data_IF_633773422694
#
_entry.id   IF_633773422694
#
_cell.length_a   1.000
_cell.length_b   1.000
_cell.length_c   1.000
_cell.angle_alpha   90.00
_cell.angle_beta   90.00
_cell.angle_gamma   90.00
#
_symmetry.space_group_name_H-M   'P 1'
#
loop_
_entity.id
_entity.type
_entity.pdbx_description
1 polymer ?
#
# COMPACT_ATOMS: atom_id res chain seq x y z
N UNK A 1 -7.36 -15.80 -1.94
CA UNK A 1 -7.29 -16.21 -0.85
C UNK A 1 -6.73 -15.07 0.05
N UNK A 2 -7.11 -14.90 1.19
CA UNK A 2 -6.09 -14.23 2.29
C UNK A 2 -5.89 -15.53 3.49
N UNK A 3 -4.49 -15.42 3.73
CA UNK A 3 -4.54 -15.79 5.40
C UNK A 3 -3.57 -14.89 6.26
N UNK A 4 -3.65 -15.53 7.52
CA UNK A 4 -3.28 -14.23 9.01
C UNK A 4 -1.67 -14.61 9.03
N UNK A 5 -0.68 -14.92 8.97
CA UNK A 5 0.29 -15.38 9.60
C UNK A 5 0.97 -14.47 10.62
N UNK A 6 0.41 -14.12 11.72
CA UNK A 6 1.07 -13.28 12.62
C UNK A 6 0.47 -13.34 14.23
N UNK A 7 0.89 -13.33 14.94
CA UNK A 7 0.35 -13.84 16.32
C UNK A 7 0.29 -12.74 17.27
N UNK A 8 0.09 -11.03 16.77
CA UNK A 8 -0.49 -9.89 17.10
C UNK A 8 0.88 -9.53 18.59
N UNK A 9 2.18 -9.50 18.47
CA UNK A 9 3.37 -9.72 19.39
C UNK A 9 2.90 -10.62 20.17
N UNK A 10 2.52 -11.93 20.32
CA UNK A 10 2.22 -13.21 21.16
C UNK A 10 0.69 -12.96 21.69
N UNK A 11 -0.33 -11.96 21.08
CA UNK A 11 -1.56 -11.66 21.89
C UNK A 11 -2.59 -13.19 21.46
N UNK A 12 -2.10 -13.95 20.16
CA UNK A 12 -2.88 -14.65 19.13
C UNK A 12 -2.26 -15.95 18.62
N UNK A 13 -2.29 -17.06 18.79
CA UNK A 13 -1.50 -17.86 18.50
C UNK A 13 -1.45 -18.15 16.81
N UNK A 14 -0.45 -18.03 16.31
CA UNK A 14 0.19 -18.27 14.33
C UNK A 14 -0.69 -19.36 13.82
N UNK A 15 -0.97 -18.99 12.92
CA UNK A 15 -1.25 -19.99 11.93
C UNK A 15 -0.46 -21.12 11.54
N UNK A 16 -0.20 -22.37 12.23
CA UNK A 16 0.77 -23.39 11.62
C UNK A 16 0.91 -24.30 10.63
N UNK A 17 2.57 -24.00 10.59
CA UNK A 17 3.17 -24.20 8.73
C UNK A 17 2.21 -25.35 8.33
N UNK A 18 1.76 -26.31 9.13
CA UNK A 18 1.06 -27.43 8.51
C UNK A 18 -1.04 -27.06 7.50
N UNK A 19 -0.92 -25.89 8.14
CA UNK A 19 -2.47 -25.21 7.97
C UNK A 19 -1.99 -24.62 6.59
N UNK A 20 -1.03 -23.99 6.53
CA UNK A 20 -1.25 -22.90 5.97
C UNK A 20 -0.59 -23.24 4.38
N UNK A 21 0.51 -24.39 4.19
CA UNK A 21 0.72 -25.12 3.30
C UNK A 21 -0.55 -25.90 2.79
N UNK A 22 -1.46 -26.68 3.52
CA UNK A 22 -2.56 -26.88 3.03
C UNK A 22 -3.49 -26.50 2.60
N UNK A 23 -3.64 -24.65 2.84
CA UNK A 23 -4.59 -23.63 2.40
C UNK A 23 -3.71 -23.52 0.75
N UNK A 24 -2.75 -23.03 0.95
CA UNK A 24 -1.52 -22.69 -0.57
C UNK A 24 -2.04 -23.54 -1.51
N UNK A 25 -1.66 -24.90 -1.01
CA UNK A 25 -1.91 -26.16 -1.86
C UNK A 25 -3.52 -26.56 -2.69
N UNK A 26 -4.27 -26.59 -1.31
CA UNK A 26 -5.64 -26.40 -1.84
C UNK A 26 -5.94 -25.26 -2.51
N UNK A 27 -5.63 -23.88 -2.35
CA UNK A 27 -6.06 -22.54 -3.12
C UNK A 27 -5.40 -22.70 -4.56
N UNK A 28 -4.15 -23.34 -4.64
CA UNK A 28 -3.64 -23.42 -5.96
C UNK A 28 -4.23 -24.43 -7.00
N UNK A 29 -4.90 -26.19 -6.55
CA UNK A 29 -5.72 -26.79 -6.80
C UNK A 29 -6.85 -26.30 -7.73
N UNK A 30 -7.25 -25.62 -7.24
CA UNK A 30 -9.42 -24.43 -7.34
C UNK A 30 -8.30 -23.13 -8.48
N UNK A 31 -7.37 -22.67 -8.91
CA UNK A 31 -6.77 -21.75 -9.04
C UNK A 31 -6.36 -20.48 -8.39
N UNK A 32 -6.66 -20.45 -7.73
CA UNK A 32 -6.87 -19.45 -6.86
C UNK A 32 -5.16 -19.05 -6.43
N UNK A 33 -4.96 -17.84 -6.30
CA UNK A 33 -3.83 -17.62 -5.82
C UNK A 33 -4.16 -17.07 -4.15
N UNK A 34 -3.07 -17.35 -3.34
CA UNK A 34 -3.12 -17.14 -1.70
C UNK A 34 -1.94 -16.15 -1.27
N UNK A 35 -2.65 -15.51 -0.68
CA UNK A 35 -1.29 -13.74 0.21
C UNK A 35 -1.61 -14.15 1.75
N UNK A 36 -0.57 -13.92 2.22
CA UNK A 36 -0.33 -13.93 3.51
C UNK A 36 -0.32 -12.81 4.47
N UNK A 37 -0.76 -12.09 5.32
CA UNK A 37 -0.48 -11.20 6.43
C UNK A 37 0.98 -11.52 7.18
N UNK A 38 2.01 -10.82 7.32
CA UNK A 38 3.05 -11.65 7.42
C UNK A 38 3.90 -10.76 8.47
N UNK A 39 4.22 -10.65 9.48
CA UNK A 39 4.87 -9.95 10.46
C UNK A 39 6.77 -10.70 10.81
N UNK A 40 6.82 -11.78 11.08
CA UNK A 40 8.16 -12.31 11.32
C UNK A 40 9.13 -12.78 9.48
N UNK A 41 10.17 -12.52 9.90
CA UNK A 41 11.15 -12.68 8.58
C UNK A 41 11.37 -14.44 8.48
N UNK A 42 11.13 -15.05 9.89
CA UNK A 42 11.20 -16.70 10.04
C UNK A 42 9.57 -17.31 8.83
N UNK A 43 8.74 -16.58 9.25
CA UNK A 43 7.47 -16.89 8.66
C UNK A 43 7.27 -16.61 6.85
N UNK A 44 7.80 -15.34 7.00
CA UNK A 44 8.11 -14.90 5.40
C UNK A 44 8.90 -16.14 4.69
N UNK A 45 10.23 -16.44 5.45
CA UNK A 45 10.93 -17.52 4.51
C UNK A 45 10.06 -19.04 4.36
N UNK A 46 9.57 -19.02 5.27
CA UNK A 46 8.32 -20.35 5.35
C UNK A 46 7.32 -20.45 3.81
N UNK A 47 6.91 -19.38 4.38
CA UNK A 47 5.70 -18.93 3.23
C UNK A 47 6.14 -18.66 1.76
N UNK A 48 6.95 -18.26 1.45
CA UNK A 48 7.53 -18.30 -0.07
C UNK A 48 8.00 -19.33 0.02
N UNK A 49 8.86 -21.03 0.41
CA UNK A 49 9.07 -22.10 0.49
C UNK A 49 8.25 -22.91 0.72
N UNK A 50 7.02 -22.67 1.12
CA UNK A 50 5.53 -23.39 0.78
C UNK A 50 4.70 -22.75 -0.79
N UNK A 51 5.45 -21.62 -1.25
CA UNK A 51 5.02 -21.63 -2.60
C UNK A 51 3.61 -20.13 -2.33
N UNK A 52 3.55 -19.59 -1.58
CA UNK A 52 2.63 -18.24 -1.17
C UNK A 52 2.51 -17.41 -2.93
N UNK A 53 1.65 -16.75 -2.73
CA UNK A 53 1.59 -16.12 -3.99
C UNK A 53 1.95 -14.53 -3.87
N UNK A 54 1.47 -13.70 -2.86
CA UNK A 54 1.99 -13.05 -1.95
C UNK A 54 1.79 -12.41 -0.99
N UNK A 55 2.86 -11.94 -0.37
CA UNK A 55 3.37 -11.00 0.99
C UNK A 55 2.31 -10.08 1.29
N UNK A 56 1.23 -9.91 1.58
CA UNK A 56 0.63 -8.48 2.77
C UNK A 56 1.01 -7.87 3.89
N UNK A 57 2.28 -7.04 3.54
CA UNK A 57 2.98 -6.12 4.44
C UNK A 57 4.53 -6.89 4.11
N UNK A 58 5.83 -5.92 4.56
CA UNK A 58 6.46 -6.27 4.90
C UNK A 58 7.15 -6.97 6.72
N UNK A 59 7.77 -8.12 6.42
CA UNK A 59 8.29 -8.31 7.51
C UNK A 59 8.89 -7.09 8.19
N UNK A 60 8.57 -7.01 9.77
CA UNK A 60 9.10 -5.88 10.78
C UNK A 60 10.11 -6.41 12.13
N UNK A 61 10.24 -7.72 12.05
CA UNK A 61 10.65 -7.84 13.30
C UNK A 61 12.61 -7.87 12.82
N UNK A 62 12.86 -8.17 11.90
CA UNK A 62 14.49 -7.47 10.96
C UNK A 62 14.09 -7.44 9.43
N UNK A 63 15.27 -7.11 8.89
CA UNK A 63 15.75 -6.67 7.33
C UNK A 63 15.58 -7.47 6.68
N UNK A 64 14.75 -7.74 5.34
CA UNK A 64 14.70 -8.96 4.97
C UNK A 64 16.57 -8.86 3.72
N UNK A 65 16.77 -10.14 4.40
CA UNK A 65 18.23 -10.26 4.02
C UNK A 65 17.86 -10.62 2.19
N UNK A 66 19.81 -11.10 1.49
CA UNK A 66 19.62 -11.43 0.52
C UNK A 66 18.69 -12.62 -0.18
N UNK A 67 18.91 -13.81 0.56
CA UNK A 67 18.64 -15.11 0.65
C UNK A 67 16.76 -15.18 0.06
N UNK A 68 16.23 -14.48 0.99
CA UNK A 68 15.11 -14.17 0.85
C UNK A 68 14.48 -13.13 0.34
N UNK A 69 15.21 -12.43 -0.73
CA UNK A 69 14.71 -11.54 -1.34
C UNK A 69 15.15 -12.24 -2.63
N UNK A 70 16.19 -13.10 -2.86
CA UNK A 70 16.34 -13.49 -4.14
C UNK A 70 15.61 -15.14 -4.19
N UNK A 71 14.90 -14.98 -2.88
CA UNK A 71 13.85 -16.11 -3.07
C UNK A 71 12.37 -15.84 -3.39
N UNK A 72 12.02 -14.79 -3.19
CA UNK A 72 11.11 -13.71 -3.44
C UNK A 72 10.99 -13.64 -5.20
N UNK A 73 11.76 -12.89 -5.91
CA UNK A 73 12.08 -12.71 -7.26
C UNK A 73 12.17 -13.69 -8.29
N UNK A 74 12.69 -15.15 -7.75
CA UNK A 74 13.05 -16.24 -7.95
C UNK A 74 12.05 -16.76 -8.15
N UNK A 75 10.26 -16.98 -7.25
CA UNK A 75 9.68 -17.56 -7.05
C UNK A 75 8.42 -16.88 -7.69
N UNK A 76 9.21 -15.55 -8.15
CA UNK A 76 7.79 -14.38 -8.53
C UNK A 76 6.90 -13.96 -7.67
N UNK A 77 7.26 -14.23 -6.30
CA UNK A 77 6.15 -13.84 -5.31
C UNK A 77 5.62 -12.03 -5.85
N UNK A 78 4.42 -11.48 -5.49
CA UNK A 78 4.12 -10.27 -4.96
C UNK A 78 4.11 -9.71 -3.50
N UNK A 79 4.44 -8.62 -3.70
CA UNK A 79 4.98 -8.08 -2.52
C UNK A 79 4.27 -6.66 -2.46
N UNK A 80 2.98 -6.42 -1.27
CA UNK A 80 2.61 -5.55 -0.66
C UNK A 80 2.67 -4.91 0.07
N UNK A 81 3.92 -3.41 0.20
CA UNK A 81 4.65 -3.04 1.65
C UNK A 81 3.59 -2.47 2.29
N UNK A 82 2.25 -2.08 2.18
CA UNK A 82 1.86 -1.51 3.21
C UNK A 82 2.80 -0.36 4.09
N UNK A 83 3.32 0.62 3.47
CA UNK A 83 4.10 1.37 4.36
C UNK A 83 3.19 2.85 5.32
N UNK A 84 1.87 3.08 4.01
CA UNK A 84 1.05 4.20 4.41
C UNK A 84 0.92 4.21 5.75
N UNK A 85 0.38 2.39 6.21
CA UNK A 85 -0.40 2.68 7.99
C UNK A 85 0.61 3.55 8.96
N UNK A 86 1.72 3.52 8.59
CA UNK A 86 3.16 3.78 9.57
C UNK A 86 3.45 5.53 9.59
N UNK A 87 2.60 6.17 9.25
CA UNK A 87 2.67 7.64 9.23
C UNK A 87 2.64 8.48 10.46
N UNK A 88 2.13 7.81 11.09
CA UNK A 88 2.59 8.48 12.53
C UNK A 88 3.76 8.19 13.23
N UNK A 89 4.71 7.52 12.34
CA UNK A 89 5.94 7.18 12.62
C UNK A 89 6.79 8.54 12.68
N UNK A 90 6.36 9.40 11.55
CA UNK A 90 7.00 10.62 10.81
C UNK A 90 7.41 11.32 12.34
N UNK A 91 8.61 12.44 11.80
CA UNK A 91 9.30 13.03 13.06
C UNK A 91 8.18 14.21 12.83
N UNK A 92 7.96 14.56 11.97
CA UNK A 92 6.84 15.90 12.04
C UNK A 92 5.66 15.57 11.50
N UNK A 93 4.86 16.46 11.84
CA UNK A 93 3.29 16.58 11.07
C UNK A 93 3.42 16.19 10.02
N UNK A 94 2.52 15.33 9.17
CA UNK A 94 2.49 15.39 7.89
C UNK A 94 2.14 15.92 6.91
N UNK A 95 2.70 16.54 5.72
CA UNK A 95 2.21 18.10 4.89
C UNK A 95 0.73 17.99 4.93
N UNK A 96 0.57 16.54 4.62
CA UNK A 96 -1.10 16.44 3.92
C UNK A 96 -2.39 16.99 5.46
N UNK A 97 -1.64 17.08 6.59
CA UNK A 97 -2.22 17.54 8.05
C UNK A 97 -1.88 18.80 8.55
N UNK A 98 -0.74 19.51 7.75
CA UNK A 98 -0.28 20.81 7.95
C UNK A 98 -1.49 22.40 7.12
N UNK A 99 -1.79 22.79 8.07
CA UNK A 99 -2.78 24.04 7.32
C UNK A 99 -2.40 24.99 5.66
N UNK A 100 -2.89 24.82 4.95
CA UNK A 100 -2.68 25.23 3.85
C UNK A 100 -2.06 24.65 2.69
N UNK A 101 -2.10 23.23 3.44
CA UNK A 101 -1.71 22.26 2.05
C UNK A 101 -3.22 21.78 1.39
N UNK A 102 -3.17 21.70 -0.20
CA UNK A 102 -4.20 21.23 -1.20
C UNK A 102 -4.74 20.08 -0.27
N UNK A 103 -3.93 19.06 0.19
CA UNK A 103 -4.42 17.43 0.46
C UNK A 103 -5.49 17.82 1.45
N UNK A 104 -4.97 18.76 2.88
CA UNK A 104 -5.69 18.79 3.68
C UNK A 104 -7.23 19.64 3.43
N UNK A 105 -7.63 20.60 2.51
CA UNK A 105 -8.98 21.27 1.61
C UNK A 105 -9.75 20.01 1.21
N UNK A 106 -8.69 19.40 0.96
CA UNK A 106 -9.51 17.97 -0.17
C UNK A 106 -10.21 17.37 1.05
N UNK A 107 -9.09 16.85 1.96
CA UNK A 107 -9.55 16.21 3.40
C UNK A 107 -10.72 16.55 4.02
N UNK A 108 -10.91 18.03 4.31
CA UNK A 108 -11.84 18.81 5.27
C UNK A 108 -12.96 18.56 4.68
N UNK A 109 -13.12 18.38 2.85
CA UNK A 109 -14.42 18.17 1.87
C UNK A 109 -14.80 16.99 2.15
N UNK A 110 -13.78 15.75 2.47
CA UNK A 110 -14.50 14.37 2.27
C UNK A 110 -14.32 13.79 3.51
N UNK A 111 -13.93 14.03 4.69
CA UNK A 111 -13.98 13.43 5.53
C UNK A 111 -14.43 14.14 6.61
N UNK A 112 -15.13 13.39 7.82
CA UNK A 112 -15.50 14.42 8.92
C UNK A 112 -14.51 15.30 10.02
N UNK A 113 -14.92 16.23 10.23
CA UNK A 113 -13.89 17.12 10.98
C UNK A 113 -13.77 16.44 12.52
N UNK A 114 -14.14 15.55 13.34
CA UNK A 114 -14.08 14.93 14.24
C UNK A 114 -12.70 13.50 13.50
N UNK A 115 -12.98 12.91 12.92
CA UNK A 115 -11.39 12.38 12.20
C UNK A 115 -10.36 12.67 12.08
N UNK A 116 -10.34 14.22 11.37
CA UNK A 116 -9.35 15.02 10.98
C UNK A 116 -8.65 15.44 12.49
N UNK A 117 -9.66 15.62 13.31
CA UNK A 117 -8.92 15.95 14.71
C UNK A 117 -8.15 15.07 15.18
N UNK A 118 -8.96 13.71 15.44
CA UNK A 118 -8.82 12.50 15.82
C UNK A 118 -7.48 12.38 15.73
N UNK A 119 -6.88 12.02 14.12
CA UNK A 119 -5.73 11.82 13.86
C UNK A 119 -4.64 13.25 14.18
N UNK A 120 -4.92 14.16 14.36
CA UNK A 120 -3.99 15.31 14.25
C UNK A 120 -3.98 14.49 15.94
N UNK A 121 -4.35 14.70 16.99
CA UNK A 121 -4.24 14.17 18.31
C UNK A 121 -3.69 13.39 18.64
N UNK A 122 -4.12 11.96 17.65
CA UNK A 122 -3.09 10.95 17.53
C UNK A 122 -1.25 10.99 17.39
N UNK A 123 -1.29 11.79 16.51
CA UNK A 123 0.55 12.24 15.98
C UNK A 123 0.45 13.19 17.59
N UNK A 124 -0.05 14.00 17.90
CA UNK A 124 0.39 15.11 19.49
C UNK A 124 0.69 14.00 20.69
N UNK A 125 -0.13 12.88 21.07
CA UNK A 125 0.04 12.55 22.04
C UNK A 125 1.11 11.00 21.61
N UNK A 126 1.48 10.82 20.90
CA UNK A 126 2.69 10.10 21.08
C UNK A 126 3.28 9.58 21.72
N UNK A 127 3.06 8.31 22.43
CA UNK A 127 4.18 7.99 23.43
C UNK A 127 5.75 8.08 22.70
N UNK A 128 6.60 8.95 23.03
CA UNK A 128 8.16 8.97 22.82
C UNK A 128 9.40 7.39 22.53
N UNK A 129 8.94 6.63 23.80
CA UNK A 129 9.46 5.51 23.25
C UNK A 129 8.57 4.12 22.88
N UNK A 130 7.65 4.45 22.20
CA UNK A 130 6.74 3.84 21.85
C UNK A 130 7.02 4.20 19.90
N UNK A 131 7.12 5.58 19.74
CA UNK A 131 7.79 6.08 18.61
C UNK A 131 9.31 5.62 17.94
N UNK A 132 9.59 5.67 18.80
CA UNK A 132 11.29 5.10 18.63
C UNK A 132 11.25 3.81 18.11
N UNK A 133 10.88 2.61 19.08
CA UNK A 133 10.39 1.76 18.15
C UNK A 133 9.81 1.43 17.08
N UNK A 134 8.96 2.14 16.83
CA UNK A 134 7.93 2.74 15.35
C UNK A 134 8.56 2.67 14.33
N UNK A 135 9.61 3.93 14.55
CA UNK A 135 11.12 4.23 13.38
C UNK A 135 11.70 3.45 13.23
N UNK A 136 12.71 2.39 14.00
CA UNK A 136 13.26 1.36 13.65
C UNK A 136 12.01 -0.01 13.12
N UNK A 137 11.57 0.06 13.43
CA UNK A 137 10.23 -1.25 12.57
C UNK A 137 10.58 -0.74 11.26
N UNK A 138 9.82 1.07 10.89
CA UNK A 138 9.58 1.43 9.54
C UNK A 138 10.73 1.64 8.67
N UNK A 139 11.99 1.92 9.43
CA UNK A 139 13.45 1.81 8.78
C UNK A 139 13.78 0.46 8.03
N UNK A 140 13.18 -1.00 8.90
CA UNK A 140 13.27 -1.89 8.21
C UNK A 140 12.67 -1.56 7.06
N UNK A 141 10.76 -1.60 7.13
CA UNK A 141 10.30 -1.54 5.97
C UNK A 141 11.10 -0.89 4.60
N UNK A 142 11.69 -0.05 4.92
CA UNK A 142 12.03 1.42 4.16
C UNK A 142 13.42 0.17 3.37
N UNK A 143 14.34 -0.53 4.21
CA UNK A 143 15.70 -0.92 3.59
C UNK A 143 15.19 -2.08 2.90
N UNK A 144 14.48 -2.55 3.27
CA UNK A 144 13.86 -4.14 2.83
C UNK A 144 13.13 -3.36 1.52
N UNK A 145 12.42 -2.44 1.11
CA UNK A 145 11.22 -2.13 0.16
C UNK A 145 12.65 -1.67 -1.23
N UNK A 146 13.78 -0.99 -0.61
CA UNK A 146 14.82 -0.01 -1.83
C UNK A 146 15.65 -1.75 -1.96
N UNK A 147 15.68 -2.52 -1.37
CA UNK A 147 16.63 -3.78 -1.77
C UNK A 147 15.42 -4.99 -2.44
N UNK A 148 14.47 -5.10 -2.58
CA UNK A 148 13.20 -5.81 -3.12
C UNK A 148 13.21 -5.07 -4.82
N UNK A 149 13.32 -3.83 -4.50
CA UNK A 149 13.31 -2.78 -5.67
C UNK A 149 14.38 -2.59 -6.47
N UNK A 150 15.61 -2.53 -6.01
CA UNK A 150 16.77 -2.72 -6.89
C UNK A 150 16.88 -4.06 -7.21
N UNK A 151 16.13 -5.36 -6.61
CA UNK A 151 16.33 -6.62 -7.40
C UNK A 151 15.46 -6.72 -8.53
N UNK A 152 14.24 -5.72 -8.22
CA UNK A 152 13.15 -5.87 -9.30
C UNK A 152 12.40 -7.05 -8.93
N UNK A 153 12.15 -6.95 -7.55
CA UNK A 153 11.20 -7.86 -7.06
C UNK A 153 9.46 -7.25 -7.85
N UNK A 154 8.21 -8.20 -7.57
CA UNK A 154 7.30 -7.82 -8.15
C UNK A 154 6.32 -7.05 -7.15
N UNK A 155 6.88 -5.96 -6.78
CA UNK A 155 6.28 -4.83 -6.19
C UNK A 155 4.56 -4.54 -6.56
N UNK A 156 3.78 -4.68 -5.60
CA UNK A 156 1.95 -4.08 -5.69
C UNK A 156 1.88 -3.55 -4.66
N UNK A 157 1.15 -1.65 -5.39
CA UNK A 157 0.67 -0.79 -4.75
C UNK A 157 -0.23 -2.01 -3.21
N UNK A 158 -0.39 -1.49 -2.48
CA UNK A 158 -1.62 -1.39 -1.04
C UNK A 158 -1.28 -0.88 0.22
N UNK A 159 -2.66 -0.56 0.43
CA UNK A 159 -2.60 1.11 1.13
C UNK A 159 -2.98 0.81 2.49
N UNK A 160 -3.58 -0.82 2.56
CA UNK A 160 -4.70 -1.17 3.59
C UNK A 160 -5.44 0.03 4.57
N UNK A 161 -6.30 0.43 3.35
CA UNK A 161 -7.01 1.07 3.69
C UNK A 161 -8.54 0.86 4.34
N UNK A 162 -9.32 1.25 4.97
CA UNK A 162 -10.03 0.87 5.41
C UNK A 162 -10.36 0.70 6.88
N UNK A 163 -9.46 1.27 7.58
CA UNK A 163 -8.99 1.50 9.01
C UNK A 163 -9.37 2.73 9.22
N UNK A 164 -9.75 3.52 10.78
CA UNK A 164 -10.50 4.69 10.96
C UNK A 164 -9.53 5.19 10.35
N UNK A 165 -8.63 5.93 10.53
CA UNK A 165 -7.51 7.03 9.97
C UNK A 165 -6.83 6.50 8.19
N UNK A 166 -7.37 5.23 8.00
CA UNK A 166 -7.09 5.29 6.44
C UNK A 166 -7.74 5.74 5.73
N UNK A 167 -7.98 6.82 5.36
CA UNK A 167 -8.90 7.18 4.38
C UNK A 167 -8.61 6.88 2.60
N UNK A 168 -9.79 6.20 2.08
CA UNK A 168 -9.94 6.25 0.73
C UNK A 168 -8.87 7.24 0.20
N UNK A 169 -8.53 6.65 -1.26
CA UNK A 169 -8.19 7.65 -1.90
C UNK A 169 -6.77 8.35 -1.26
N UNK A 170 -6.94 8.65 -0.02
CA UNK A 170 -5.89 9.17 0.08
C UNK A 170 -4.69 8.74 0.99
N UNK A 171 -4.85 7.39 1.10
CA UNK A 171 -4.43 6.22 1.89
C UNK A 171 -3.14 5.78 0.79
N UNK A 172 -3.53 5.82 -0.60
CA UNK A 172 -3.05 5.09 -1.72
C UNK A 172 -2.11 6.32 -2.47
N UNK A 173 -2.38 7.50 -2.10
CA UNK A 173 -1.41 8.66 -2.85
C UNK A 173 0.00 8.50 -1.57
N UNK A 174 -0.58 8.58 -0.31
CA UNK A 174 0.20 8.61 0.57
C UNK A 174 1.17 6.91 0.58
N UNK A 175 0.45 6.21 -0.06
CA UNK A 175 1.64 4.41 -0.28
C UNK A 175 2.58 5.17 -1.42
N UNK A 176 1.83 5.71 -2.40
CA UNK A 176 3.01 6.09 -3.61
C UNK A 176 4.11 6.80 -3.16
N UNK A 177 4.10 7.70 -2.02
CA UNK A 177 5.17 8.67 -1.58
C UNK A 177 5.97 7.85 -1.05
N UNK A 178 5.57 7.07 -0.09
CA UNK A 178 6.00 6.32 0.92
C UNK A 178 7.07 5.23 0.29
N UNK A 179 6.44 4.71 -0.37
CA UNK A 179 7.33 3.79 -1.62
C UNK A 179 8.44 4.11 -2.21
N UNK A 180 8.30 5.91 -2.80
CA UNK A 180 9.21 6.49 -3.16
C UNK A 180 10.21 7.17 -2.54
N UNK A 181 9.89 7.52 -1.15
CA UNK A 181 10.97 7.49 0.37
C UNK A 181 11.66 6.66 0.62
N UNK A 182 11.38 5.64 0.45
CA UNK A 182 11.92 3.96 0.42
C UNK A 182 12.75 3.90 -0.43
N UNK A 183 12.85 4.46 -1.54
CA UNK A 183 14.41 4.67 -2.83
C UNK A 183 13.74 3.72 -3.62
N UNK A 184 12.44 3.40 -4.52
CA UNK A 184 11.89 3.34 -5.32
C UNK A 184 11.91 4.39 -6.30
N UNK A 185 12.04 4.19 -7.75
CA UNK A 185 11.90 5.48 -8.65
C UNK A 185 10.45 5.69 -8.90
N UNK A 186 9.78 6.94 -9.26
CA UNK A 186 9.12 6.86 -9.76
C UNK A 186 8.03 6.33 -10.49
N UNK A 187 8.96 5.99 -11.85
CA UNK A 187 8.37 5.00 -12.62
C UNK A 187 8.18 3.20 -12.07
N UNK A 188 8.74 2.66 -10.96
CA UNK A 188 8.46 1.67 -10.19
C UNK A 188 7.66 1.90 -9.71
N UNK A 189 7.37 2.94 -8.56
CA UNK A 189 5.96 3.38 -8.15
C UNK A 189 4.44 3.51 -8.54
N UNK A 190 4.84 4.62 -9.74
CA UNK A 190 3.82 4.17 -11.01
C UNK A 190 3.10 2.72 -11.92
N UNK A 191 4.74 1.80 -11.89
CA UNK A 191 4.38 0.37 -12.60
C UNK A 191 3.24 -0.10 -11.18
N UNK A 192 3.64 0.04 -9.96
CA UNK A 192 3.91 -1.19 -8.96
C UNK A 192 2.10 -0.32 -8.34
N UNK A 193 1.83 0.58 -8.57
CA UNK A 193 0.25 1.29 -8.70
C UNK A 193 -0.65 0.59 -10.10
N UNK A 194 -0.27 0.37 -11.18
CA UNK A 194 -0.79 0.14 -12.40
C UNK A 194 -0.82 -1.31 -12.95
N UNK A 195 0.17 -1.35 -13.95
CA UNK A 195 0.43 -2.77 -14.51
C UNK A 195 0.38 -3.46 -14.01
N UNK A 196 1.42 -3.70 -12.29
CA UNK A 196 2.03 -5.05 -11.70
C UNK A 196 0.29 -5.60 -10.74
N UNK A 197 -0.51 -4.61 -10.36
CA UNK A 197 -1.45 -4.94 -9.68
C UNK A 197 -2.96 -5.41 -10.91
N UNK A 198 -2.72 -4.95 -11.89
CA UNK A 198 -3.48 -5.66 -13.19
C UNK A 198 -2.83 -7.40 -13.27
N UNK A 199 -2.06 -7.25 -13.44
CA UNK A 199 -1.23 -8.36 -13.95
C UNK A 199 -1.62 -9.60 -12.99
N UNK A 200 -1.46 -8.83 -11.46
CA UNK A 200 -1.82 -9.90 -10.47
C UNK A 200 -3.20 -10.28 -9.90
N UNK A 201 -3.90 -9.42 -10.48
CA UNK A 201 -5.57 -9.71 -10.82
C UNK A 201 -6.31 -10.17 -12.07
N UNK A 202 -4.82 -10.22 -13.04
CA UNK A 202 -5.25 -10.75 -14.07
C UNK A 202 -6.40 -10.06 -15.21
N UNK A 203 -6.63 -8.91 -14.84
CA UNK A 203 -6.67 -7.67 -15.45
C UNK A 203 -6.44 -7.36 -16.72
N UNK A 204 -6.57 -8.07 -17.76
CA UNK A 204 -6.11 -8.32 -19.31
C UNK A 204 -6.16 -7.03 -19.57
N UNK A 205 -7.21 -6.10 -19.42
CA UNK A 205 -7.62 -4.87 -20.44
C UNK A 205 -7.60 -3.52 -19.65
N UNK A 206 -6.37 -3.87 -18.16
CA UNK A 206 -6.06 -2.44 -17.67
C UNK A 206 -4.85 -2.49 -17.15
N UNK A 207 -4.53 -1.51 -16.65
CA UNK A 207 -2.81 -1.05 -16.17
C UNK A 207 -1.98 -0.89 -16.78
N UNK A 208 -1.99 -0.39 -18.70
CA UNK A 208 -1.30 0.08 -19.57
C UNK A 208 -2.69 0.70 -19.98
N UNK A 209 -2.09 1.59 -20.54
CA UNK A 209 -2.38 2.43 -22.17
C UNK A 209 -2.02 1.63 -23.54
N UNK A 210 -2.56 1.35 -24.14
CA UNK A 210 -2.44 0.85 -25.31
C UNK A 210 -3.63 0.23 -25.96
N UNK A 211 -3.62 0.02 -27.45
CA UNK A 211 -4.61 -0.41 -28.21
C UNK A 211 -5.31 -1.61 -27.76
N UNK A 212 -6.57 -1.85 -28.18
CA UNK A 212 -7.52 -2.74 -27.48
C UNK A 212 -7.56 -2.85 -26.22
N UNK A 213 -6.82 -1.70 -24.78
CA UNK A 213 -7.01 -2.15 -23.70
C UNK A 213 -8.34 -0.75 -23.14
N UNK A 214 -8.97 -1.23 -22.11
CA UNK A 214 -9.99 -0.43 -21.25
C UNK A 214 -9.17 1.22 -21.15
N UNK A 215 -9.87 2.55 -21.64
CA UNK A 215 -9.42 3.94 -21.48
C UNK A 215 -9.80 3.92 -20.00
N UNK A 216 -8.82 3.40 -19.38
CA UNK A 216 -9.27 4.31 -17.92
C UNK A 216 -7.76 4.59 -17.15
N UNK A 217 -7.44 5.82 -17.54
CA UNK A 217 -6.34 6.73 -16.91
C UNK A 217 -6.43 7.76 -16.60
N UNK A 218 -5.61 8.93 -15.73
CA UNK A 218 -5.59 10.06 -15.07
C UNK A 218 -4.68 10.80 -15.72
N UNK A 219 -5.57 12.36 -16.08
CA UNK A 219 -4.68 13.38 -16.88
C UNK A 219 -3.96 14.01 -15.55
N UNK A 220 -2.77 14.38 -15.41
CA UNK A 220 -2.19 15.22 -14.52
C UNK A 220 -1.69 16.39 -15.13
N UNK A 221 -1.34 17.47 -14.31
CA UNK A 221 -0.97 18.66 -14.56
C UNK A 221 0.13 18.82 -14.14
N UNK A 222 1.02 17.82 -13.67
CA UNK A 222 2.22 18.24 -13.52
C UNK A 222 3.20 16.32 -14.30
N UNK A 223 4.21 16.66 -14.12
CA UNK A 223 4.78 15.29 -14.53
C UNK A 223 5.27 14.25 -13.29
N UNK A 224 4.68 13.18 -13.50
CA UNK A 224 4.49 12.40 -11.55
C UNK A 224 6.05 11.88 -12.14
N UNK A 225 6.92 11.44 -13.05
CA UNK A 225 7.95 10.69 -13.46
C UNK A 225 9.51 11.88 -12.78
N UNK A 226 9.21 12.91 -12.60
CA UNK A 226 9.88 13.78 -11.66
C UNK A 226 9.67 14.05 -9.82
N UNK A 227 8.47 14.42 -9.69
CA UNK A 227 7.89 14.02 -8.53
C UNK A 227 6.74 12.74 -8.36
N UNK A 228 6.81 12.01 -7.45
CA UNK A 228 5.25 11.23 -7.31
C UNK A 228 4.29 11.72 -7.12
N UNK A 229 4.66 12.67 -5.73
CA UNK A 229 3.53 13.80 -5.70
C UNK A 229 2.75 14.11 -6.61
N UNK A 230 2.93 14.75 -7.84
CA UNK A 230 2.49 15.16 -8.62
C UNK A 230 1.37 14.14 -9.44
N UNK A 231 1.09 12.63 -8.35
CA UNK A 231 -0.05 12.00 -9.10
C UNK A 231 -1.17 12.61 -8.81
N UNK A 232 -0.87 13.50 -7.54
CA UNK A 232 -1.63 14.39 -6.49
C UNK A 232 -2.36 15.28 -7.27
N UNK A 233 -2.00 15.95 -8.05
CA UNK A 233 -2.67 16.85 -9.13
C UNK A 233 -3.25 16.43 -10.22
N UNK A 234 -4.72 15.80 -10.09
CA UNK A 234 -5.31 15.04 -11.02
C UNK A 234 -6.51 16.11 -11.67
N UNK A 235 -6.10 16.44 -13.36
CA UNK A 235 -7.13 17.28 -13.87
C UNK A 235 -8.41 16.48 -14.37
N UNK A 236 -7.97 15.07 -14.76
CA UNK A 236 -9.23 14.85 -15.59
C UNK A 236 -9.37 13.25 -14.73
N UNK A 237 -10.43 12.74 -14.85
CA UNK A 237 -10.15 10.85 -14.47
C UNK A 237 -11.20 10.47 -15.71
N UNK A 238 -10.37 9.17 -16.43
CA UNK A 238 -11.50 8.56 -17.43
C UNK A 238 -11.93 7.21 -16.94
N UNK A 239 -12.64 6.52 -17.13
CA UNK A 239 -13.17 5.02 -16.47
C UNK A 239 -13.94 4.45 -18.15
N UNK A 240 -13.19 3.84 -18.33
CA UNK A 240 -13.79 3.18 -19.41
C UNK A 240 -13.78 3.87 -20.95
N UNK A 241 -13.32 5.00 -21.06
CA UNK A 241 -13.21 6.13 -22.22
C UNK A 241 -14.03 7.22 -21.62
N UNK A 242 -15.45 7.17 -20.70
CA UNK A 242 -16.19 8.34 -20.13
C UNK A 242 -15.08 8.66 -19.12
N UNK A 243 -14.99 9.97 -19.29
CA UNK A 243 -14.52 11.18 -18.21
C UNK A 243 -15.48 10.92 -16.90
N UNK A 244 -15.42 11.33 -15.98
CA UNK A 244 -15.66 11.46 -14.57
C UNK A 244 -16.26 12.79 -13.87
N UNK A 245 -17.11 13.00 -14.21
CA UNK A 245 -17.82 14.37 -13.31
C UNK A 245 -17.11 14.76 -12.25
N UNK A 246 -16.40 15.15 -11.63
CA UNK A 246 -15.56 14.99 -10.29
C UNK A 246 -16.96 16.49 -9.09
N UNK A 247 -16.97 17.35 -10.19
CA UNK A 247 -17.53 17.91 -9.30
C UNK A 247 -19.02 17.31 -9.34
N UNK A 248 -19.65 16.95 -9.67
CA UNK A 248 -21.23 16.20 -9.31
C UNK A 248 -21.06 15.34 -8.22
N UNK A 249 -19.91 14.76 -8.02
CA UNK A 249 -19.56 13.34 -7.47
C UNK A 249 -19.06 13.93 -5.97
N UNK A 250 -18.07 15.64 -6.10
CA UNK A 250 -17.73 15.92 -4.54
C UNK A 250 -19.28 16.38 -4.13
N UNK A 251 -20.22 17.08 -5.01
CA UNK A 251 -21.64 17.98 -4.48
C UNK A 251 -22.42 16.30 -4.03
N UNK A 252 -22.17 15.34 -4.40
CA UNK A 252 -23.30 14.24 -3.98
C UNK A 252 -23.07 13.30 -2.13
N UNK A 253 -21.53 13.64 -2.66
CA UNK A 253 -20.48 13.48 -0.88
C UNK A 253 -20.77 14.10 0.05
N UNK A 254 -21.17 15.88 -0.49
CA UNK A 254 -21.13 16.49 0.62
C UNK A 254 -22.53 16.66 1.26
N UNK A 255 -23.58 16.39 0.66
CA UNK A 255 -24.81 16.43 0.33
C UNK A 255 -25.28 15.08 2.01
N UNK A 256 -24.96 14.40 1.51
CA UNK A 256 -24.99 13.36 2.38
C UNK A 256 -24.75 12.94 3.77
N UNK A 257 -23.80 13.64 3.99
CA UNK A 257 -23.05 13.72 5.50
C UNK A 257 -24.00 14.66 6.32
N UNK A 258 -24.91 13.94 7.33
CA UNK A 258 -26.02 14.33 8.41
C UNK A 258 -24.99 15.13 9.33
N UNK A 259 -25.37 16.50 9.69
CA UNK A 259 -24.42 17.30 11.00
C UNK A 259 -24.66 16.40 11.99
#
# INVERSE_FOLDING_TARGET
>A
VKIWVDDRNGRAPRLAPNLYRAIIQEGHKHGLRVNAHVFYHTDAVDLVDAGIDGLAHLVRDKEMDDALIAAVVRRGVYVMPNLSPEWNTYPELPHWLKDGDPLLTLLQESAPAAVLARMRKAYEDRNPAALERTRSQYAILQRSLAKLAKANAKIILGSDTGLEDHLFGMSEQHELESMANAGMTPMQVIVAATSRPADYLQLKRMGTLAAGKDASFLVLDANPLENIVNTQRISRIYIKGAEVDRASLRSSLTRTSPN
#
